data_IF_364745695264
#
_entry.id   IF_364745695264
#
_cell.length_a   1.000
_cell.length_b   1.000
_cell.length_c   1.000
_cell.angle_alpha   90.00
_cell.angle_beta   90.00
_cell.angle_gamma   90.00
#
_symmetry.space_group_name_H-M   'P 1'
#
loop_
_entity.id
_entity.type
_entity.pdbx_description
1 polymer ?
#
# COMPACT_ATOMS: atom_id res chain seq x y z
N UNK A 1 -26.62 -5.14 -27.89
CA UNK A 1 -26.09 -5.25 -26.68
C UNK A 1 -24.08 -4.81 -26.92
N UNK A 2 -23.87 -4.17 -26.02
CA UNK A 2 -22.84 -3.56 -25.91
C UNK A 2 -22.62 -2.05 -26.61
N UNK A 3 -23.01 -1.04 -25.99
CA UNK A 3 -22.60 0.53 -26.10
C UNK A 3 -22.44 0.75 -24.43
N UNK A 4 -21.64 0.37 -23.51
CA UNK A 4 -21.74 1.08 -21.94
C UNK A 4 -19.93 1.14 -21.83
N UNK A 5 -18.97 0.89 -21.85
CA UNK A 5 -17.32 1.11 -21.76
C UNK A 5 -16.58 2.29 -21.92
N UNK A 6 -17.30 3.23 -22.58
CA UNK A 6 -16.43 4.40 -22.73
C UNK A 6 -17.11 5.84 -21.90
N UNK A 7 -18.24 5.87 -21.22
CA UNK A 7 -18.53 6.69 -20.30
C UNK A 7 -18.06 6.81 -18.91
N UNK A 8 -17.47 5.76 -18.53
CA UNK A 8 -16.44 5.83 -16.99
C UNK A 8 -15.48 6.62 -17.18
N UNK A 9 -14.64 6.78 -18.10
CA UNK A 9 -13.66 7.12 -18.25
C UNK A 9 -13.44 9.07 -18.80
N UNK A 10 -14.66 9.53 -18.81
CA UNK A 10 -14.29 11.45 -18.63
C UNK A 10 -14.85 11.88 -17.88
N UNK A 11 -15.81 11.52 -16.77
CA UNK A 11 -15.93 12.06 -15.86
C UNK A 11 -14.77 12.18 -14.64
N UNK A 12 -14.15 10.87 -14.64
CA UNK A 12 -12.96 10.92 -13.44
C UNK A 12 -11.80 12.32 -13.99
N UNK A 13 -12.14 13.08 -14.94
CA UNK A 13 -11.08 14.68 -15.46
C UNK A 13 -11.52 15.96 -14.62
N UNK A 14 -12.44 15.71 -13.44
CA UNK A 14 -12.98 16.89 -12.24
C UNK A 14 -12.38 16.52 -11.02
N UNK A 15 -11.82 16.99 -10.54
CA UNK A 15 -11.31 17.05 -8.98
C UNK A 15 -10.19 15.97 -8.23
N UNK A 16 -9.12 16.09 -8.50
CA UNK A 16 -8.25 15.41 -7.28
C UNK A 16 -6.90 16.40 -7.59
N UNK A 17 -7.38 17.60 -6.62
CA UNK A 17 -5.87 18.90 -6.03
C UNK A 17 -4.71 17.71 -5.53
N UNK A 18 -5.50 16.48 -4.84
CA UNK A 18 -4.66 16.27 -3.75
C UNK A 18 -3.82 14.56 -4.06
N UNK A 19 -3.81 14.26 -5.40
CA UNK A 19 -3.28 12.95 -5.29
C UNK A 19 -2.12 12.57 -5.03
N UNK A 20 -1.44 12.09 -4.12
CA UNK A 20 0.21 11.68 -3.88
C UNK A 20 0.19 10.37 -4.75
N UNK A 21 1.11 10.36 -6.26
CA UNK A 21 1.28 8.84 -6.54
C UNK A 21 2.71 8.74 -6.72
N UNK A 22 3.17 7.96 -5.51
CA UNK A 22 4.41 7.50 -5.39
C UNK A 22 4.42 6.13 -6.41
N UNK A 23 5.36 5.90 -7.02
CA UNK A 23 5.75 4.51 -7.66
C UNK A 23 7.10 4.14 -7.05
N UNK A 24 6.64 2.96 -6.01
CA UNK A 24 8.05 2.69 -5.59
C UNK A 24 8.40 1.10 -6.52
N UNK A 25 9.30 1.37 -7.25
CA UNK A 25 9.97 0.18 -8.07
C UNK A 25 10.09 -0.81 -7.77
N UNK A 26 9.17 -2.75 -7.38
CA UNK A 26 9.27 -3.06 -6.89
C UNK A 26 10.50 -4.18 -7.44
N UNK A 27 11.08 -5.14 -6.35
CA UNK A 27 12.32 -5.68 -6.37
C UNK A 27 12.11 -7.44 -7.42
N UNK A 28 12.78 -7.44 -8.10
CA UNK A 28 12.42 -9.34 -8.60
C UNK A 28 12.47 -10.02 -7.64
N UNK A 29 11.62 -10.76 -7.20
CA UNK A 29 11.65 -12.04 -7.20
C UNK A 29 11.47 -13.65 -8.29
N UNK A 30 12.63 -14.24 -8.66
CA UNK A 30 12.89 -15.34 -9.07
C UNK A 30 12.37 -16.09 -10.30
N UNK A 31 11.51 -16.06 -10.61
CA UNK A 31 11.28 -16.21 -12.10
C UNK A 31 10.23 -15.15 -13.11
N UNK A 32 10.04 -13.82 -12.57
CA UNK A 32 9.66 -12.96 -12.91
C UNK A 32 9.43 -12.23 -12.53
N UNK A 33 9.40 -10.69 -13.54
CA UNK A 33 9.73 -9.36 -12.54
C UNK A 33 7.79 -8.99 -12.02
N UNK A 34 8.07 -9.05 -10.29
CA UNK A 34 6.62 -8.97 -9.36
C UNK A 34 6.74 -7.66 -9.47
N UNK A 35 5.77 -6.55 -9.35
CA UNK A 35 6.56 -5.26 -9.07
C UNK A 35 5.19 -5.09 -7.76
N UNK A 36 5.38 -4.40 -6.84
CA UNK A 36 4.33 -3.85 -5.93
C UNK A 36 4.15 -2.08 -6.23
N UNK A 37 3.05 -1.95 -6.21
CA UNK A 37 2.34 0.00 -6.27
C UNK A 37 1.67 -0.13 -5.34
N UNK A 38 1.94 0.73 -4.59
CA UNK A 38 1.18 1.59 -3.28
C UNK A 38 1.10 2.67 -3.84
N UNK A 39 -0.77 2.93 -3.95
CA UNK A 39 -1.39 4.23 -3.97
C UNK A 39 -2.14 4.52 -3.00
N UNK A 40 -1.69 6.21 -2.35
CA UNK A 40 -2.03 6.58 -1.51
C UNK A 40 -2.94 7.88 -2.42
N UNK A 41 -4.47 7.76 -1.84
CA UNK A 41 -5.42 8.73 -2.18
C UNK A 41 -6.25 9.31 -1.61
N UNK A 42 -6.56 10.36 -1.39
CA UNK A 42 -8.15 10.94 -0.18
C UNK A 42 -7.99 9.92 1.11
N UNK A 43 -6.83 9.63 1.37
CA UNK A 43 -7.24 8.78 2.74
C UNK A 43 -7.36 7.17 2.66
N UNK A 44 -7.54 7.16 1.99
CA UNK A 44 -7.17 5.66 1.32
C UNK A 44 -6.06 5.14 0.75
N UNK A 45 -5.84 3.74 0.85
CA UNK A 45 -4.05 3.16 0.87
C UNK A 45 -4.56 1.69 -0.08
N UNK A 46 -4.11 1.30 -1.33
CA UNK A 46 -4.33 0.87 -2.43
C UNK A 46 -2.77 0.33 -2.14
N UNK A 47 -2.74 -1.54 -2.54
CA UNK A 47 -1.40 -2.33 -2.92
C UNK A 47 -1.61 -3.07 -3.94
N UNK A 48 -1.02 -2.97 -5.33
CA UNK A 48 -1.49 -3.39 -6.32
C UNK A 48 0.09 -4.10 -6.52
N UNK A 49 -0.35 -5.50 -7.44
CA UNK A 49 0.66 -6.54 -7.75
C UNK A 49 0.41 -6.14 -9.22
N UNK A 50 2.18 -6.12 -10.04
CA UNK A 50 2.03 -5.64 -11.71
C UNK A 50 3.04 -7.00 -11.84
N UNK A 51 2.24 -7.93 -12.79
CA UNK A 51 3.17 -8.55 -13.69
C UNK A 51 3.65 -8.63 -14.90
N UNK A 52 4.48 -8.24 -14.88
CA UNK A 52 5.35 -8.57 -16.53
C UNK A 52 4.97 -7.51 -17.17
N UNK A 53 4.24 -6.47 -16.98
CA UNK A 53 4.16 -5.19 -17.51
C UNK A 53 2.81 -4.66 -17.71
N UNK A 54 1.65 -5.89 -17.80
CA UNK A 54 0.35 -5.67 -18.29
C UNK A 54 -0.49 -5.69 -17.72
N UNK A 55 -0.40 -6.50 -16.45
CA UNK A 55 -1.69 -7.09 -15.41
C UNK A 55 -1.05 -6.22 -14.09
N UNK A 56 -2.16 -5.46 -13.89
CA UNK A 56 -1.98 -4.81 -12.28
C UNK A 56 -3.66 -5.59 -11.89
N UNK A 57 -3.18 -6.25 -10.50
CA UNK A 57 -4.01 -6.89 -10.18
C UNK A 57 -4.23 -6.18 -8.51
N UNK A 58 -5.44 -5.69 -7.97
CA UNK A 58 -5.41 -5.04 -6.24
C UNK A 58 -5.46 -6.31 -5.68
N UNK A 59 -4.33 -6.47 -4.61
CA UNK A 59 -4.12 -7.45 -3.73
C UNK A 59 -4.51 -6.48 -2.35
N UNK A 60 -4.56 -4.94 -2.13
CA UNK A 60 -5.03 -4.62 -0.72
C UNK A 60 -5.48 -2.95 -0.71
N UNK A 61 -6.83 -3.12 -0.15
CA UNK A 61 -7.33 -1.97 0.09
C UNK A 61 -7.88 -1.45 1.31
N UNK A 62 -7.35 -0.35 2.12
CA UNK A 62 -7.88 -0.27 3.15
C UNK A 62 -8.40 1.32 3.36
N UNK A 63 -9.13 2.20 4.34
CA UNK A 63 -9.46 3.17 4.62
C UNK A 63 -8.29 3.62 5.70
N UNK A 64 -8.11 4.62 5.65
CA UNK A 64 -6.53 4.97 6.94
C UNK A 64 -7.50 5.32 8.04
N UNK A 65 -8.36 5.37 8.34
CA UNK A 65 -9.98 5.42 9.44
C UNK A 65 -9.84 4.47 9.87
N UNK A 66 -9.68 3.09 9.09
CA UNK A 66 -9.57 1.62 9.74
C UNK A 66 -8.19 1.38 10.35
N UNK A 67 -6.70 1.83 9.92
CA UNK A 67 -5.49 1.65 10.70
C UNK A 67 -5.66 1.81 12.09
N UNK A 68 -5.53 1.00 13.01
CA UNK A 68 -5.32 0.95 14.28
C UNK A 68 -4.18 1.68 14.40
N UNK A 69 -3.08 1.19 14.01
CA UNK A 69 -1.95 2.06 13.92
C UNK A 69 -0.44 1.36 12.92
N UNK A 70 0.60 2.06 12.96
CA UNK A 70 1.60 2.00 11.68
C UNK A 70 3.01 2.02 12.44
N UNK A 71 3.90 1.39 12.03
CA UNK A 71 5.17 1.24 12.32
C UNK A 71 6.12 1.20 11.23
N UNK A 72 7.20 2.49 11.21
CA UNK A 72 8.17 2.77 9.73
C UNK A 72 9.46 1.65 10.34
N UNK A 73 9.86 1.10 9.66
CA UNK A 73 11.46 0.22 10.20
C UNK A 73 11.56 -1.03 9.43
N UNK A 74 12.45 -1.66 9.99
CA UNK A 74 12.92 -3.10 9.49
C UNK A 74 11.76 -3.70 9.10
N UNK A 75 11.54 -4.91 8.61
CA UNK A 75 10.58 -5.94 8.49
C UNK A 75 10.78 -6.53 9.65
N UNK A 76 11.60 -6.70 10.16
CA UNK A 76 12.22 -7.61 11.48
C UNK A 76 11.54 -6.62 12.65
N UNK A 77 11.80 -5.79 12.77
CA UNK A 77 11.16 -4.56 13.57
C UNK A 77 9.38 -4.46 13.50
N UNK A 78 8.94 -4.30 12.41
CA UNK A 78 7.69 -4.71 12.15
C UNK A 78 7.31 -5.65 13.17
N UNK A 79 7.79 -6.96 12.38
CA UNK A 79 7.32 -8.30 13.20
C UNK A 79 7.26 -8.31 14.53
N UNK A 80 8.23 -7.42 15.31
CA UNK A 80 8.78 -7.30 16.55
C UNK A 80 7.57 -6.81 17.59
N UNK A 81 7.17 -6.00 16.95
CA UNK A 81 5.96 -4.64 16.96
C UNK A 81 4.70 -5.39 16.97
N UNK A 82 4.25 -6.11 15.89
CA UNK A 82 2.51 -6.35 15.34
C UNK A 82 2.80 -8.08 15.74
N UNK A 83 3.81 -8.91 15.67
CA UNK A 83 3.69 -9.73 15.95
C UNK A 83 3.79 -10.22 14.38
N UNK A 84 2.82 -11.48 13.88
CA UNK A 84 2.65 -11.94 12.44
C UNK A 84 1.98 -11.02 11.45
N UNK A 85 3.13 -10.99 10.33
CA UNK A 85 2.86 -10.16 8.88
C UNK A 85 1.15 -11.40 8.35
N UNK A 86 0.43 -10.64 8.37
CA UNK A 86 -0.51 -11.87 7.30
C UNK A 86 -0.27 -11.11 6.05
N UNK A 87 -0.14 -10.08 5.15
CA UNK A 87 0.19 -10.09 3.99
C UNK A 87 1.39 -9.38 4.07
N UNK A 88 2.82 -9.74 3.01
CA UNK A 88 3.57 -9.16 2.96
C UNK A 88 3.70 -8.53 1.34
N UNK A 89 3.83 -7.13 1.31
CA UNK A 89 4.62 -6.78 -0.07
C UNK A 89 5.77 -6.10 -0.05
N UNK A 90 6.61 -6.52 0.72
CA UNK A 90 7.80 -5.95 0.69
C UNK A 90 8.89 -6.63 -0.11
N UNK A 91 10.12 -6.24 -0.61
CA UNK A 91 10.89 -7.02 -1.30
C UNK A 91 11.69 -7.97 -0.70
N UNK A 92 11.81 -7.80 0.61
CA UNK A 92 12.44 -8.91 1.22
C UNK A 92 14.07 -8.70 1.57
N UNK A 93 14.01 -7.65 0.96
CA UNK A 93 15.71 -6.78 0.99
C UNK A 93 15.82 -6.44 2.52
N UNK A 94 17.09 -7.27 3.16
CA UNK A 94 17.74 -6.92 4.37
C UNK A 94 17.64 -5.40 4.92
N UNK A 95 17.14 -4.93 5.71
CA UNK A 95 17.41 -3.29 6.03
C UNK A 95 16.32 -2.30 5.09
N UNK A 96 15.86 -3.01 4.49
CA UNK A 96 14.62 -2.36 3.52
C UNK A 96 14.01 -1.24 4.36
N UNK A 97 13.68 -0.21 4.23
CA UNK A 97 12.59 0.55 4.96
C UNK A 97 11.34 0.16 4.61
N UNK A 98 10.52 -0.72 5.57
CA UNK A 98 8.98 -0.85 5.39
C UNK A 98 8.21 -0.26 6.55
N UNK A 99 6.92 -0.08 6.18
CA UNK A 99 6.04 0.15 6.75
C UNK A 99 4.86 -0.91 7.11
N UNK A 100 5.16 -1.09 8.42
CA UNK A 100 4.06 -1.93 9.20
C UNK A 100 2.20 -1.33 9.64
N UNK A 101 1.32 -2.14 8.89
CA UNK A 101 0.61 -1.16 8.61
C UNK A 101 -1.09 -2.56 9.44
N UNK A 102 -1.75 -1.47 10.93
CA UNK A 102 -2.66 -2.47 11.27
C UNK A 102 -3.80 -2.09 11.20
N UNK A 103 -4.32 -2.73 10.29
CA UNK A 103 -6.02 -2.50 10.21
C UNK A 103 -7.09 -3.28 10.38
N UNK A 104 -8.33 -2.62 10.74
CA UNK A 104 -9.32 -3.59 11.73
C UNK A 104 -9.99 -4.01 10.46
N UNK A 105 -10.61 -5.35 10.47
CA UNK A 105 -11.14 -6.22 9.53
C UNK A 105 -12.45 -6.40 10.23
N UNK A 106 -13.76 -7.19 9.38
CA UNK A 106 -14.51 -7.85 10.09
C UNK A 106 -14.40 -9.21 10.74
N UNK A 107 -13.11 -10.32 10.24
CA UNK A 107 -12.41 -10.87 10.73
C UNK A 107 -11.05 -10.48 11.76
N UNK A 108 -11.19 -9.45 12.52
CA UNK A 108 -10.12 -9.20 13.39
C UNK A 108 -9.68 -8.70 12.20
N UNK A 109 -8.35 -8.09 13.14
CA UNK A 109 -7.14 -7.17 13.32
C UNK A 109 -6.06 -7.59 11.94
N UNK A 110 -5.71 -7.38 10.54
CA UNK A 110 -4.89 -7.06 9.68
C UNK A 110 -3.84 -7.12 9.94
N UNK A 111 -2.13 -7.64 9.55
CA UNK A 111 -1.21 -6.82 9.91
C UNK A 111 -1.06 -6.86 8.15
N UNK A 112 -0.10 -5.59 7.38
CA UNK A 112 0.16 -5.39 6.24
C UNK A 112 1.66 -5.16 6.23
N UNK A 113 2.32 -5.39 5.88
CA UNK A 113 3.80 -5.19 5.57
C UNK A 113 4.01 -4.59 4.13
N UNK A 114 4.77 -3.36 3.76
CA UNK A 114 5.27 -2.97 2.90
C UNK A 114 6.14 -2.25 2.55
N UNK A 115 6.40 -1.90 1.27
CA UNK A 115 7.75 -0.49 1.41
C UNK A 115 6.63 0.53 0.72
N UNK A 116 6.66 1.85 1.62
CA UNK A 116 6.21 2.82 1.25
C UNK A 116 6.53 3.69 0.60
N UNK A 117 7.54 3.94 0.40
CA UNK A 117 8.92 5.07 -0.18
C UNK A 117 8.56 6.31 0.41
N UNK A 118 9.64 7.11 -0.10
CA UNK A 118 10.03 8.57 0.95
C UNK A 118 8.54 8.90 0.96
N UNK A 119 7.58 9.73 -0.03
CA UNK A 119 6.54 10.37 0.29
C UNK A 119 5.36 9.62 0.91
N UNK A 120 4.83 8.25 0.90
CA UNK A 120 3.87 7.88 1.80
C UNK A 120 4.23 7.99 3.24
N UNK A 121 5.46 7.78 3.38
CA UNK A 121 6.36 7.87 4.73
C UNK A 121 6.22 9.09 5.21
N UNK A 122 6.48 10.12 4.50
CA UNK A 122 6.44 11.50 4.91
C UNK A 122 4.92 11.83 5.69
N UNK A 123 3.99 11.12 5.03
CA UNK A 123 2.53 11.58 4.77
C UNK A 123 2.26 10.93 6.39
N UNK A 124 2.42 9.52 6.61
CA UNK A 124 2.31 8.88 8.00
C UNK A 124 2.77 9.28 9.07
N UNK A 125 4.03 10.19 8.74
CA UNK A 125 4.60 10.75 10.08
C UNK A 125 4.13 12.19 10.45
N UNK A 126 3.91 12.87 9.47
CA UNK A 126 2.75 13.77 9.07
C UNK A 126 1.40 14.07 10.03
N UNK A 127 0.84 13.39 8.86
CA UNK A 127 -0.91 13.19 9.09
C UNK A 127 -1.33 12.22 9.71
N UNK A 128 -0.68 11.25 10.07
CA UNK A 128 -1.21 10.32 11.06
C UNK A 128 -0.29 10.03 12.19
N UNK A 129 0.52 11.00 12.29
CA UNK A 129 1.55 10.83 13.57
C UNK A 129 1.12 9.92 14.88
N UNK A 130 -0.30 10.07 15.19
CA UNK A 130 -1.14 9.53 16.56
C UNK A 130 -1.38 8.09 16.28
N UNK A 131 -1.27 7.52 15.07
CA UNK A 131 -1.58 6.07 14.82
C UNK A 131 0.30 5.38 14.68
N UNK A 132 0.93 6.13 15.14
CA UNK A 132 2.44 5.57 14.92
C UNK A 132 2.20 4.12 16.38
N UNK A 133 2.83 3.57 16.02
CA UNK A 133 2.59 2.46 17.16
C UNK A 133 4.36 2.32 17.91
#
# INVERSE_FOLDING_TARGET
MDENYTEYAVQAGKTAKNSLRDRIAGVLFGRGLVEYETIYMDGTLEISVIYGKSSRKRRFLCDMKQVQGYRLGTRDEIFRRFGKIDRDFSSGEPGALCCGLKTDTEKGSLIVCFEPGETLASVLESKYRRLKA
#
